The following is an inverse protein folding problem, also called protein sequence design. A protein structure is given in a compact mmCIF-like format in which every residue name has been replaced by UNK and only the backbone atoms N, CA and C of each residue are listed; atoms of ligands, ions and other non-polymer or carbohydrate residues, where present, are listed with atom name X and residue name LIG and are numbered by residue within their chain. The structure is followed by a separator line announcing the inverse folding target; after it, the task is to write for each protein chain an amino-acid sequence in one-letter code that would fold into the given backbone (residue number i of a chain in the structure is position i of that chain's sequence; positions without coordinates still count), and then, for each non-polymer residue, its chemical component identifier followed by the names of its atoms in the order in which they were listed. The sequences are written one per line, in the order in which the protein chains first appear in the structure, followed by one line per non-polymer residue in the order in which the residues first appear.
data_IF_188777717152
#
_entry.id   IF_188777717152
#
_cell.length_a   1.000
_cell.length_b   1.000
_cell.length_c   1.000
_cell.angle_alpha   90.00
_cell.angle_beta   90.00
_cell.angle_gamma   90.00
#
_symmetry.space_group_name_H-M   'P 1'
#
loop_
_entity.id
_entity.type
_entity.pdbx_description
1 polymer ?
#
# COMPACT_ATOMS: atom_id res chain seq x y z
N UNK A 1 16.48 -16.40 -35.26
CA UNK A 1 15.38 -16.97 -34.45
C UNK A 1 14.13 -15.93 -34.00
N UNK A 2 13.04 -15.75 -34.90
CA UNK A 2 12.25 -14.32 -34.62
C UNK A 2 11.84 -14.40 -33.25
N UNK A 3 11.86 -13.60 -32.35
CA UNK A 3 11.37 -13.73 -31.50
C UNK A 3 9.96 -13.32 -31.50
N UNK A 4 8.84 -14.19 -31.06
CA UNK A 4 7.55 -14.19 -31.21
C UNK A 4 7.32 -13.12 -29.80
N UNK A 5 7.11 -11.93 -30.44
CA UNK A 5 6.58 -10.61 -29.78
C UNK A 5 5.27 -11.19 -28.63
N UNK A 6 5.71 -10.94 -27.53
CA UNK A 6 4.50 -11.32 -26.70
C UNK A 6 3.57 -9.84 -26.63
N UNK A 7 2.29 -10.22 -27.37
CA UNK A 7 1.81 -8.70 -27.15
C UNK A 7 1.62 -8.98 -25.69
N UNK A 8 1.95 -7.43 -25.53
CA UNK A 8 1.95 -7.04 -23.34
C UNK A 8 0.38 -7.08 -23.35
N UNK A 9 0.26 -7.20 -22.58
CA UNK A 9 -1.31 -7.43 -21.59
C UNK A 9 -1.91 -5.63 -21.75
N UNK A 10 -2.53 -5.18 -22.03
CA UNK A 10 -3.77 -3.97 -21.72
C UNK A 10 -4.60 -4.12 -20.48
N UNK A 11 -4.94 -3.29 -19.71
CA UNK A 11 -6.35 -2.60 -19.31
C UNK A 11 -7.18 -2.85 -20.22
N UNK A 12 -8.44 -2.93 -20.28
CA UNK A 12 -9.73 -2.96 -20.77
C UNK A 12 -9.97 -1.12 -21.14
N UNK A 13 -9.59 -0.49 -20.31
CA UNK A 13 -10.07 0.89 -20.14
C UNK A 13 -9.46 1.97 -19.30
N UNK A 14 -9.44 2.97 -19.16
CA UNK A 14 -9.67 3.60 -18.09
C UNK A 14 -10.24 3.35 -16.69
N UNK A 15 -11.17 3.04 -16.57
CA UNK A 15 -12.28 2.27 -15.35
C UNK A 15 -10.94 1.44 -14.48
N UNK A 16 -10.87 0.25 -15.61
CA UNK A 16 -10.06 -0.74 -15.50
C UNK A 16 -8.40 -0.46 -14.55
N UNK A 17 -7.71 0.46 -15.32
CA UNK A 17 -6.45 1.37 -15.14
C UNK A 17 -6.76 1.75 -13.47
N UNK A 18 -7.78 3.02 -13.32
CA UNK A 18 -8.36 3.73 -11.90
C UNK A 18 -8.14 2.32 -10.75
N UNK A 19 -9.12 1.43 -11.11
CA UNK A 19 -9.86 1.04 -9.95
C UNK A 19 -8.28 -0.11 -9.75
N UNK A 20 -8.02 -0.22 -11.10
CA UNK A 20 -6.29 -1.58 -10.41
C UNK A 20 -5.48 -0.94 -9.49
N UNK A 21 -5.30 0.33 -10.36
CA UNK A 21 -3.81 1.33 -9.48
C UNK A 21 -4.35 1.93 -8.49
N UNK A 22 -6.16 2.19 -7.75
CA UNK A 22 -6.63 2.45 -6.68
C UNK A 22 -6.88 1.00 -5.78
N UNK A 23 -6.98 0.24 -6.02
CA UNK A 23 -6.88 -0.94 -5.26
C UNK A 23 -5.66 -1.38 -5.17
N UNK A 24 -4.38 -0.98 -5.88
CA UNK A 24 -2.64 -1.09 -5.21
C UNK A 24 -2.81 -0.16 -4.30
N UNK A 25 -2.98 0.96 -4.19
CA UNK A 25 -2.98 2.32 -2.97
C UNK A 25 -3.96 1.73 -2.07
N UNK A 26 -5.26 1.51 -2.41
CA UNK A 26 -5.84 1.38 -1.17
C UNK A 26 -5.65 0.04 -0.38
N UNK A 27 -4.48 0.00 0.30
CA UNK A 27 -4.24 -1.41 1.09
C UNK A 27 -4.52 -1.05 2.58
N UNK A 28 -3.26 -2.09 3.53
CA UNK A 28 -3.89 -2.26 4.84
C UNK A 28 -2.76 -0.74 5.71
N UNK A 29 -2.13 -0.52 4.66
CA UNK A 29 -1.79 1.02 5.04
C UNK A 29 -2.67 2.33 5.38
N UNK A 30 -3.65 2.48 4.77
CA UNK A 30 -4.82 2.89 5.04
C UNK A 30 -5.80 3.19 6.22
N UNK A 31 -5.81 1.48 6.54
CA UNK A 31 -7.16 0.87 7.58
C UNK A 31 -6.30 1.02 9.10
N UNK A 32 -5.21 0.49 9.20
CA UNK A 32 -4.77 0.71 10.42
C UNK A 32 -3.41 1.96 10.82
N UNK A 33 -2.37 2.29 9.75
CA UNK A 33 -1.35 3.08 10.04
C UNK A 33 -1.69 4.58 9.73
N UNK A 34 -2.82 4.44 8.78
CA UNK A 34 -3.12 6.03 8.63
C UNK A 34 -3.90 6.16 9.83
N UNK A 35 -4.98 5.64 10.41
CA UNK A 35 -5.40 5.90 11.54
C UNK A 35 -5.10 6.40 12.84
N UNK A 36 -3.88 5.40 13.31
CA UNK A 36 -2.92 5.62 14.37
C UNK A 36 -2.05 7.01 14.02
N UNK A 37 -1.74 6.64 12.85
CA UNK A 37 -0.77 8.07 12.50
C UNK A 37 -1.43 9.52 12.69
N UNK A 38 -2.40 9.55 12.14
CA UNK A 38 -3.17 10.76 12.56
C UNK A 38 -3.77 11.13 13.92
N UNK A 39 -4.49 9.84 15.03
CA UNK A 39 -4.69 10.22 16.05
C UNK A 39 -3.25 10.46 16.81
N UNK A 40 -1.86 9.79 16.76
CA UNK A 40 -0.45 10.36 17.51
C UNK A 40 0.01 11.44 16.79
N UNK A 41 -0.22 12.32 15.23
CA UNK A 41 0.55 13.08 15.35
C UNK A 41 -0.65 14.53 14.66
N UNK A 42 -1.64 14.32 15.67
CA UNK A 42 -2.29 15.81 16.01
C UNK A 42 -3.96 15.66 14.96
N UNK A 43 -4.31 14.31 14.70
CA UNK A 43 -5.88 14.95 14.37
C UNK A 43 -5.60 15.30 12.98
N UNK A 44 -6.89 16.09 13.16
CA UNK A 44 -6.98 17.05 11.70
C UNK A 44 -5.97 17.76 11.10
N UNK A 45 -5.05 18.33 11.53
CA UNK A 45 -3.34 19.15 11.08
C UNK A 45 -3.06 17.62 10.51
N UNK A 46 -3.06 16.67 11.10
CA UNK A 46 -2.03 15.17 10.29
C UNK A 46 -2.99 15.33 8.93
N UNK A 47 -4.23 15.20 8.94
CA UNK A 47 -4.90 14.88 7.44
C UNK A 47 -4.80 16.24 6.66
N UNK A 48 -4.74 17.51 7.24
CA UNK A 48 -4.71 18.03 6.08
C UNK A 48 -3.58 18.65 5.43
N UNK A 49 -2.29 18.18 6.26
CA UNK A 49 -0.57 17.81 5.70
C UNK A 49 -0.53 16.82 4.72
N UNK A 50 -1.54 15.49 5.22
CA UNK A 50 -1.80 14.27 4.67
C UNK A 50 -2.25 14.42 3.12
N UNK A 51 -3.27 15.47 2.97
CA UNK A 51 -4.25 15.73 1.70
C UNK A 51 -2.99 16.48 0.51
N UNK A 52 -2.26 17.89 1.52
CA UNK A 52 -1.18 18.43 0.74
C UNK A 52 -0.10 17.69 -0.13
N UNK A 53 0.20 16.95 1.16
CA UNK A 53 0.89 16.42 0.25
C UNK A 53 0.55 15.02 -0.56
N UNK A 54 -0.59 14.53 -0.90
CA UNK A 54 -1.18 13.97 -1.96
C UNK A 54 -1.40 14.45 -3.05
N UNK A 55 -1.88 15.32 -2.31
CA UNK A 55 -1.67 16.56 -3.91
C UNK A 55 -0.42 16.88 -4.43
N UNK A 56 0.30 17.02 -4.25
CA UNK A 56 1.56 17.22 -4.73
C UNK A 56 2.96 16.48 -4.93
N UNK A 57 3.21 15.46 -3.82
CA UNK A 57 4.43 14.67 -4.15
C UNK A 57 3.92 13.47 -4.54
N UNK A 58 2.22 12.55 -3.62
CA UNK A 58 1.65 11.73 -4.07
C UNK A 58 1.23 11.91 -6.23
N UNK A 59 0.89 13.01 -6.14
CA UNK A 59 0.40 13.62 -7.71
C UNK A 59 1.83 13.50 -8.71
N UNK A 60 2.55 13.85 -8.02
CA UNK A 60 3.97 13.96 -9.19
C UNK A 60 4.65 12.30 -9.61
N UNK A 61 4.60 11.57 -7.97
CA UNK A 61 5.24 10.19 -8.38
C UNK A 61 4.62 9.27 -9.17
N UNK A 62 2.81 9.54 -9.08
CA UNK A 62 2.09 8.71 -10.03
C UNK A 62 2.47 9.06 -11.21
N UNK A 63 2.47 10.44 -11.48
CA UNK A 63 2.32 10.54 -12.90
C UNK A 63 4.23 10.59 -13.72
N UNK A 64 4.50 10.55 -12.82
CA UNK A 64 6.18 10.15 -13.32
C UNK A 64 6.21 8.78 -13.69
N UNK A 65 5.85 8.10 -12.76
CA UNK A 65 6.14 6.12 -12.88
C UNK A 65 5.18 5.83 -13.97
N UNK A 66 3.75 6.14 -13.59
CA UNK A 66 2.91 5.92 -15.02
C UNK A 66 3.07 6.22 -16.00
N UNK A 67 3.72 7.05 -16.25
CA UNK A 67 4.51 8.20 -17.43
C UNK A 67 5.47 7.07 -18.36
N UNK A 68 6.55 6.36 -17.25
CA UNK A 68 7.71 5.62 -17.69
C UNK A 68 7.23 4.95 -17.76
N UNK A 69 6.36 4.08 -17.32
CA UNK A 69 5.42 2.68 -17.86
C UNK A 69 4.63 2.46 -19.51
N UNK A 70 4.38 3.92 -19.38
CA UNK A 70 3.31 3.91 -20.71
C UNK A 70 3.97 4.05 -21.94
N UNK A 71 4.94 5.44 -21.61
CA UNK A 71 5.92 4.90 -22.57
C UNK A 71 6.94 4.12 -23.05
N UNK A 72 7.67 3.76 -22.09
CA UNK A 72 8.68 2.55 -22.34
C UNK A 72 7.67 0.96 -22.68
N UNK A 73 6.35 0.46 -22.03
CA UNK A 73 5.69 -0.61 -22.63
C UNK A 73 6.73 -1.63 -21.39
N UNK A 74 7.28 -0.88 -20.63
CA UNK A 74 8.13 -2.06 -19.83
C UNK A 74 8.50 -2.15 -18.43
N UNK A 75 8.55 -3.01 -17.69
CA UNK A 75 8.62 -3.23 -16.51
C UNK A 75 9.60 -2.35 -15.68
N UNK A 76 9.79 -1.76 -14.22
CA UNK A 76 10.83 -1.29 -13.83
C UNK A 76 11.88 -1.36 -14.77
N UNK A 77 12.67 -2.30 -14.53
CA UNK A 77 13.91 -2.63 -14.96
C UNK A 77 14.25 -2.27 -16.42
N UNK A 78 13.33 -2.54 -17.54
CA UNK A 78 13.41 -2.14 -18.70
C UNK A 78 12.91 -0.60 -18.83
N UNK A 79 12.03 -0.14 -18.06
CA UNK A 79 11.96 1.25 -18.31
C UNK A 79 13.10 2.39 -18.06
N UNK A 80 13.84 2.08 -16.98
CA UNK A 80 15.32 2.07 -16.61
C UNK A 80 16.04 2.65 -17.83
N UNK A 81 16.25 0.79 -18.65
CA UNK A 81 17.13 0.67 -19.66
C UNK A 81 16.84 1.46 -20.43
N UNK A 82 15.43 1.77 -20.79
CA UNK A 82 15.22 2.54 -22.40
C UNK A 82 16.18 3.86 -22.25
N UNK A 83 16.18 4.39 -21.44
CA UNK A 83 17.14 5.54 -21.15
C UNK A 83 18.32 5.52 -21.11
N UNK A 84 19.20 3.95 -20.85
CA UNK A 84 20.49 4.14 -21.08
C UNK A 84 21.28 3.07 -20.12
N UNK A 85 22.31 2.54 -20.15
CA UNK A 85 22.80 1.45 -19.81
C UNK A 85 23.55 1.52 -18.58
N UNK A 86 24.12 2.83 -18.17
CA UNK A 86 24.67 3.20 -16.95
C UNK A 86 24.01 2.41 -15.95
N UNK A 87 25.46 2.05 -14.96
CA UNK A 87 25.35 1.64 -13.72
C UNK A 87 24.23 1.77 -12.57
N UNK A 88 23.81 3.18 -12.48
CA UNK A 88 23.57 4.07 -11.89
C UNK A 88 21.38 3.59 -12.28
N UNK A 89 21.42 3.54 -13.76
CA UNK A 89 19.87 2.98 -14.40
C UNK A 89 19.89 1.92 -14.17
N UNK A 90 20.64 0.87 -14.30
CA UNK A 90 20.72 -0.40 -13.89
C UNK A 90 20.27 -0.45 -12.44
N UNK A 91 20.72 -0.04 -11.17
CA UNK A 91 20.49 0.33 -9.97
C UNK A 91 19.12 0.70 -9.65
N UNK A 92 18.83 1.20 -10.87
CA UNK A 92 17.46 2.19 -10.39
C UNK A 92 16.46 1.65 -10.80
N UNK A 93 16.48 0.30 -12.08
CA UNK A 93 15.72 -0.08 -12.49
C UNK A 93 15.43 -1.74 -11.50
N UNK A 94 16.74 -2.19 -10.65
CA UNK A 94 16.82 -3.51 -10.17
C UNK A 94 15.78 -3.08 -9.07
N UNK A 95 16.12 -2.12 -8.16
CA UNK A 95 15.83 -1.82 -6.88
C UNK A 95 14.32 -1.42 -6.53
N UNK A 96 14.13 -0.98 -7.38
CA UNK A 96 11.99 -0.96 -7.79
C UNK A 96 11.15 -2.30 -8.10
N UNK A 97 12.19 -2.94 -9.04
CA UNK A 97 11.52 -4.36 -9.06
C UNK A 97 11.87 -5.23 -8.26
N UNK A 98 13.40 -5.15 -7.07
CA UNK A 98 13.08 -6.18 -6.39
C UNK A 98 11.84 -6.06 -4.78
N UNK A 99 11.42 -4.79 -4.92
CA UNK A 99 10.62 -4.20 -3.87
C UNK A 99 9.58 -4.96 -4.09
N UNK A 100 8.62 -5.21 -4.74
CA UNK A 100 7.37 -6.08 -4.28
C UNK A 100 7.72 -7.49 -4.41
N UNK A 101 8.89 -8.14 -4.60
CA UNK A 101 9.10 -9.10 -4.14
C UNK A 101 9.59 -9.62 -3.60
N UNK A 102 9.79 -9.05 -2.40
CA UNK A 102 10.39 -9.07 -1.29
C UNK A 102 9.14 -8.11 -0.25
N UNK A 103 7.98 -7.49 -0.65
CA UNK A 103 7.20 -7.11 -0.17
C UNK A 103 5.70 -8.23 0.13
N UNK A 104 5.55 -8.49 -1.03
CA UNK A 104 4.81 -9.84 -1.06
C UNK A 104 4.94 -11.26 -0.28
N UNK A 105 6.08 -11.52 0.26
CA UNK A 105 5.59 -12.55 0.93
C UNK A 105 5.01 -12.31 2.42
N UNK A 106 5.94 -11.14 2.94
CA UNK A 106 5.49 -10.47 4.88
C UNK A 106 4.10 -10.30 4.40
N UNK A 107 3.80 -9.04 3.56
CA UNK A 107 2.52 -8.61 2.94
C UNK A 107 1.19 -9.67 3.36
N UNK A 108 1.69 -11.00 2.16
CA UNK A 108 0.47 -12.05 2.29
C UNK A 108 0.33 -13.07 3.46
N UNK A 109 1.28 -12.79 4.68
CA UNK A 109 1.23 -13.53 6.10
C UNK A 109 0.46 -12.59 6.67
N UNK A 110 0.82 -10.98 6.53
CA UNK A 110 -0.44 -10.13 7.11
C UNK A 110 -1.93 -10.33 6.70
N UNK A 111 -2.10 -10.67 5.71
CA UNK A 111 -3.34 -11.22 4.66
C UNK A 111 -3.82 -12.42 5.38
N UNK A 112 -3.22 -13.21 5.64
CA UNK A 112 -3.51 -14.64 6.49
C UNK A 112 -4.10 -14.62 7.67
N UNK A 113 -3.65 -13.22 8.91
CA UNK A 113 -4.02 -12.98 9.42
C UNK A 113 -5.66 -12.20 9.66
N UNK A 114 -5.87 -11.77 8.30
CA UNK A 114 -7.34 -11.40 8.39
C UNK A 114 -7.86 -12.37 7.91
N UNK A 115 -7.42 -13.43 6.78
CA UNK A 115 -8.42 -14.84 7.38
C UNK A 115 -8.79 -15.00 7.98
N UNK A 116 -7.90 -15.07 9.28
CA UNK A 116 -8.12 -16.15 10.49
C UNK A 116 -9.74 -15.15 11.02
N UNK A 117 -9.04 -13.76 11.16
CA UNK A 117 -10.02 -13.14 12.21
C UNK A 117 -11.38 -13.12 11.46
N UNK A 118 -11.21 -13.15 9.96
CA UNK A 118 -12.62 -13.35 9.12
C UNK A 118 -13.88 -14.32 9.52
N UNK A 119 -12.78 -15.04 9.53
CA UNK A 119 -13.01 -16.99 9.47
C UNK A 119 -13.42 -16.65 10.98
N UNK A 120 -12.64 -16.01 12.08
CA UNK A 120 -13.46 -16.46 14.02
C UNK A 120 -14.50 -15.66 14.21
N UNK A 121 -14.77 -14.60 13.21
CA UNK A 121 -16.12 -13.61 13.09
C UNK A 121 -17.42 -14.09 12.78
N UNK A 122 -16.79 -14.80 11.73
CA UNK A 122 -17.85 -15.92 10.76
C UNK A 122 -18.56 -16.95 11.40
N UNK A 123 -17.60 -17.58 12.81
CA UNK A 123 -18.06 -18.61 13.38
C UNK A 123 -18.64 -18.36 14.43
N UNK A 124 -19.16 -16.78 14.68
CA UNK A 124 -19.27 -16.36 16.22
C UNK A 124 -18.59 -16.24 16.71
N UNK A 125 -17.13 -16.36 16.89
CA UNK A 125 -15.95 -15.82 18.13
C UNK A 125 -15.38 -14.58 18.09
N UNK A 126 -16.13 -13.59 18.52
CA UNK A 126 -16.11 -12.52 18.45
C UNK A 126 -15.60 -12.66 19.96
N UNK A 127 -15.97 -12.99 20.76
CA UNK A 127 -15.08 -12.63 22.33
C UNK A 127 -13.92 -13.08 22.17
N UNK A 128 -14.00 -14.45 22.00
CA UNK A 128 -12.31 -14.89 21.40
C UNK A 128 -11.49 -14.13 20.86
N UNK A 129 -12.08 -13.12 19.86
CA UNK A 129 -10.62 -12.43 19.27
C UNK A 129 -11.06 -11.17 20.13
N UNK A 130 -11.40 -10.78 20.60
CA UNK A 130 -11.26 -9.55 21.91
C UNK A 130 -10.75 -9.76 23.31
N UNK A 131 -10.24 -11.27 23.35
CA UNK A 131 -9.24 -11.77 24.47
C UNK A 131 -8.15 -11.46 24.56
N UNK A 132 -7.40 -11.13 25.81
CA UNK A 132 -6.02 -10.87 26.13
C UNK A 132 -5.32 -11.84 25.16
N UNK A 133 -3.92 -11.75 24.97
CA UNK A 133 -3.03 -12.78 23.99
C UNK A 133 -3.63 -13.40 23.06
N UNK A 134 -4.52 -13.51 22.75
CA UNK A 134 -5.51 -14.23 21.47
C UNK A 134 -4.75 -13.99 20.09
N UNK A 135 -4.07 -12.64 19.49
CA UNK A 135 -3.40 -12.37 18.71
C UNK A 135 -2.01 -12.98 19.00
N UNK A 136 -1.18 -12.79 19.86
CA UNK A 136 -0.06 -13.24 20.07
C UNK A 136 -0.05 -14.81 20.40
N UNK A 137 -1.23 -15.49 21.15
CA UNK A 137 -1.33 -16.73 21.12
C UNK A 137 -0.97 -17.49 19.32
N UNK A 138 -2.59 -16.71 18.33
CA UNK A 138 -2.30 -17.39 17.11
C UNK A 138 -1.27 -17.03 16.24
N UNK A 139 -0.32 -15.95 16.49
CA UNK A 139 0.64 -15.89 15.54
C UNK A 139 1.87 -16.69 16.01
N UNK A 140 2.21 -17.06 17.24
CA UNK A 140 3.30 -18.05 18.15
C UNK A 140 3.08 -19.52 17.47
N UNK A 141 1.58 -19.62 17.32
CA UNK A 141 1.38 -21.30 16.59
C UNK A 141 1.38 -21.36 15.37
N UNK A 142 2.29 -22.32 14.72
CA UNK A 142 3.03 -22.02 13.55
C UNK A 142 2.14 -22.40 12.45
N UNK A 143 1.38 -23.71 12.72
CA UNK A 143 0.69 -24.30 11.84
C UNK A 143 -0.74 -23.48 11.58
N UNK A 144 -1.69 -23.19 12.46
CA UNK A 144 -2.73 -22.08 11.79
C UNK A 144 -2.37 -20.95 11.33
N UNK A 145 -1.74 -20.32 11.55
CA UNK A 145 -0.79 -19.29 10.98
C UNK A 145 -0.58 -19.67 9.55
N UNK A 146 0.74 -20.48 9.31
CA UNK A 146 0.95 -21.00 7.88
C UNK A 146 -0.34 -21.16 6.82
N UNK A 147 -1.24 -22.07 7.49
CA UNK A 147 -2.44 -22.13 6.66
C UNK A 147 -3.42 -21.41 6.28
N UNK A 148 -3.51 -19.98 7.14
CA UNK A 148 -4.05 -18.76 7.04
C UNK A 148 -3.00 -18.14 5.69
N UNK A 149 -1.82 -18.46 6.36
CA UNK A 149 -0.64 -17.63 5.12
C UNK A 149 -1.21 -18.35 3.75
N UNK A 150 -0.91 -19.51 3.28
CA UNK A 150 -1.20 -20.30 2.44
C UNK A 150 -2.70 -19.73 1.69
N UNK A 151 -3.72 -19.83 2.29
CA UNK A 151 -5.12 -19.84 1.64
C UNK A 151 -4.54 -18.12 1.26
N UNK A 152 -4.06 -17.08 2.00
CA UNK A 152 -4.09 -15.57 1.02
C UNK A 152 -3.14 -15.62 0.41
N UNK A 153 -2.19 -16.39 -0.12
CA UNK A 153 -1.31 -16.45 -1.15
C UNK A 153 -1.79 -17.47 -2.20
N UNK A 154 -2.72 -18.09 -2.11
CA UNK A 154 -3.30 -18.78 -3.07
C UNK A 154 -4.54 -18.30 -3.94
N UNK A 155 -4.99 -17.61 -2.93
CA UNK A 155 -6.13 -16.23 -3.33
C UNK A 155 -5.36 -15.36 -4.55
N UNK A 156 -4.62 -15.10 -3.98
CA UNK A 156 -3.74 -13.45 -4.77
C UNK A 156 -2.97 -14.46 -5.83
N UNK A 157 -2.62 -15.81 -5.75
CA UNK A 157 -1.64 -16.40 -6.76
C UNK A 157 -2.72 -16.46 -8.37
N UNK A 158 -3.86 -17.53 -7.74
CA UNK A 158 -5.18 -17.62 -8.45
C UNK A 158 -5.74 -16.74 -9.23
N UNK A 159 -5.70 -15.36 -8.70
CA UNK A 159 -6.11 -13.28 -9.63
C UNK A 159 -4.97 -13.72 -10.43
N UNK A 160 -3.56 -13.51 -10.10
CA UNK A 160 -1.99 -13.48 -11.17
C UNK A 160 -2.85 -14.64 -12.56
N UNK A 161 -3.02 -15.97 -11.62
CA UNK A 161 -2.87 -16.60 -13.25
C UNK A 161 -3.84 -16.39 -14.14
N UNK A 162 -4.67 -15.40 -13.98
CA UNK A 162 -5.88 -15.24 -14.67
C UNK A 162 -5.59 -14.36 -15.75
N UNK A 163 -4.85 -13.75 -15.51
CA UNK A 163 -4.17 -12.22 -15.93
C UNK A 163 -4.46 -11.09 -15.58
N UNK A 164 -3.95 -10.14 -16.40
CA UNK A 164 -4.65 -8.48 -16.21
C UNK A 164 -5.53 -8.49 -16.55
N UNK A 165 -6.63 -9.17 -17.54
CA UNK A 165 -7.74 -8.59 -18.10
C UNK A 165 -8.77 -9.12 -16.60
N UNK A 166 -8.63 -10.39 -16.97
CA UNK A 166 -9.83 -11.50 -16.52
C UNK A 166 -9.31 -11.88 -15.15
N UNK A 167 -8.10 -11.43 -14.34
CA UNK A 167 -7.98 -11.51 -12.94
C UNK A 167 -8.01 -10.10 -12.32
N UNK A 168 -6.75 -9.36 -12.61
CA UNK A 168 -6.65 -8.07 -11.92
C UNK A 168 -7.48 -7.17 -12.11
N UNK A 169 -8.10 -7.12 -13.31
CA UNK A 169 -9.08 -5.73 -13.68
C UNK A 169 -10.40 -6.17 -13.16
N UNK A 170 -10.58 -7.48 -13.56
CA UNK A 170 -12.47 -7.90 -13.21
C UNK A 170 -12.31 -8.18 -11.54
N UNK A 171 -11.35 -8.26 -11.26
CA UNK A 171 -11.43 -8.53 -9.41
C UNK A 171 -11.69 -6.86 -9.12
N UNK A 172 -10.76 -5.85 -9.30
CA UNK A 172 -10.52 -4.38 -8.43
C UNK A 172 -11.52 -4.40 -9.20
N UNK A 173 -12.61 -4.45 -10.70
CA UNK A 173 -13.88 -3.87 -10.63
C UNK A 173 -14.96 -4.00 -9.59
N UNK A 174 -14.87 -5.41 -9.21
CA UNK A 174 -15.90 -5.61 -8.41
C UNK A 174 -15.02 -5.63 -6.75
N UNK A 175 -14.30 -5.65 -6.15
CA UNK A 175 -13.87 -5.39 -5.18
C UNK A 175 -13.91 -4.11 -4.52
N UNK A 176 -13.54 -3.17 -5.33
CA UNK A 176 -13.52 -2.03 -5.08
C UNK A 176 -14.90 -1.20 -4.87
N UNK A 177 -15.98 -0.93 -5.96
CA UNK A 177 -17.20 -0.51 -5.03
C UNK A 177 -17.63 -1.13 -3.85
N UNK A 178 -17.56 -2.28 -3.59
CA UNK A 178 -17.74 -3.14 -2.67
C UNK A 178 -17.00 -2.55 -0.97
N UNK A 179 -15.61 -2.55 -1.22
CA UNK A 179 -15.15 -1.47 -0.04
C UNK A 179 -15.14 -0.46 -0.05
N UNK A 180 -15.06 0.46 -1.01
CA UNK A 180 -16.05 2.08 -0.70
C UNK A 180 -17.66 1.93 0.09
N UNK A 181 -18.87 0.85 -0.66
CA UNK A 181 -20.08 0.87 0.62
C UNK A 181 -19.76 0.13 1.99
N UNK A 182 -18.64 -1.28 1.60
CA UNK A 182 -18.31 -1.45 3.36
C UNK A 182 -17.92 -0.21 4.38
N UNK A 183 -17.19 0.62 3.55
CA UNK A 183 -16.12 1.39 4.33
C UNK A 183 -17.38 3.09 4.57
N UNK A 184 -18.20 2.91 3.91
CA UNK A 184 -19.41 3.58 4.82
C UNK A 184 -20.15 3.68 5.92
N UNK A 185 -20.51 1.92 5.57
CA UNK A 185 -21.64 1.45 6.62
C UNK A 185 -20.53 1.28 8.07
N UNK A 186 -19.16 1.27 7.60
CA UNK A 186 -18.77 0.88 9.24
C UNK A 186 -18.41 2.32 10.44
N UNK A 187 -17.90 3.47 8.75
CA UNK A 187 -17.68 4.82 9.33
C UNK A 187 -19.24 5.62 9.92
N UNK A 188 -20.68 4.82 9.57
CA UNK A 188 -21.91 5.56 9.73
C UNK A 188 -22.05 4.83 10.86
N UNK A 189 -21.29 3.42 11.10
CA UNK A 189 -21.41 2.98 12.62
C UNK A 189 -20.80 3.47 13.36
N UNK A 190 -19.45 3.42 13.60
CA UNK A 190 -18.26 4.28 14.28
C UNK A 190 -19.00 5.59 14.05
N UNK A 191 -19.42 6.51 13.74
CA UNK A 191 -19.56 7.70 14.39
C UNK A 191 -21.19 8.42 14.91
N UNK A 192 -21.78 7.01 14.87
CA UNK A 192 -23.24 6.83 15.78
C UNK A 192 -22.79 6.39 16.96
N UNK A 193 -21.71 6.02 17.52
CA UNK A 193 -21.91 5.48 19.04
C UNK A 193 -21.91 7.09 20.01
N UNK A 194 -22.15 6.29 21.34
CA UNK A 194 -22.20 7.73 22.38
C UNK A 194 -20.45 7.90 22.50
N UNK A 195 -20.25 9.08 22.51
CA UNK A 195 -19.12 9.33 22.92
C UNK A 195 -18.21 9.18 21.72
N UNK A 196 -18.53 9.25 20.49
CA UNK A 196 -17.95 9.22 19.27
C UNK A 196 -17.63 10.49 18.62
N UNK A 197 -18.53 11.49 18.54
CA UNK A 197 -18.29 13.23 18.72
C UNK A 197 -16.84 13.95 18.71
N UNK A 198 -16.38 13.28 19.59
CA UNK A 198 -14.92 14.09 19.92
C UNK A 198 -14.27 13.25 19.21
N UNK A 199 -14.32 12.36 18.65
CA UNK A 199 -12.86 11.47 17.81
C UNK A 199 -13.65 11.72 16.63
N UNK A 200 -14.92 12.36 16.01
CA UNK A 200 -14.89 13.27 14.80
C UNK A 200 -14.06 14.27 14.82
N UNK A 201 -14.76 15.28 15.69
CA UNK A 201 -13.58 16.74 16.05
C UNK A 201 -12.54 16.41 16.24
N UNK A 202 -11.95 15.48 16.57
CA UNK A 202 -10.09 15.81 16.67
C UNK A 202 -9.59 15.04 15.57
N UNK A 203 -10.23 14.17 14.58
CA UNK A 203 -10.21 13.81 13.24
C UNK A 203 -10.27 14.70 12.05
N UNK A 204 -11.07 15.12 12.25
CA UNK A 204 -11.79 16.28 11.07
C UNK A 204 -10.99 17.67 11.21
N UNK A 205 -11.28 18.44 12.24
CA UNK A 205 -11.00 19.84 12.45
C UNK A 205 -9.33 19.92 12.67
N UNK A 206 -8.79 20.24 11.89
CA UNK A 206 -7.63 21.04 11.71
C UNK A 206 -7.09 21.89 13.17
N UNK A 207 -6.22 21.46 14.13
CA UNK A 207 -5.83 22.08 15.41
C UNK A 207 -4.20 22.57 15.58
N UNK A 208 -3.82 23.78 15.20
CA UNK A 208 -2.39 24.33 14.84
C UNK A 208 -1.49 24.08 16.43
N UNK A 209 -2.54 24.10 17.50
CA UNK A 209 -1.73 23.85 18.44
C UNK A 209 -1.11 22.33 19.06
N UNK A 210 -1.72 21.38 17.61
CA UNK A 210 -1.49 20.26 17.62
C UNK A 210 -0.20 19.96 16.80
N UNK A 211 0.19 20.65 15.65
CA UNK A 211 1.20 20.70 14.74
C UNK A 211 2.41 20.54 15.53
N UNK A 212 3.54 19.54 14.77
CA UNK A 212 4.81 19.45 14.87
C UNK A 212 5.35 19.35 13.56
N UNK A 213 6.53 19.22 13.56
CA UNK A 213 7.51 18.66 12.42
C UNK A 213 7.40 17.37 12.19
N UNK A 214 6.90 16.68 13.13
CA UNK A 214 7.12 15.29 12.83
C UNK A 214 5.68 14.91 12.91
N UNK A 215 4.65 15.67 12.52
CA UNK A 215 3.66 15.55 11.79
C UNK A 215 3.98 15.48 10.39
N UNK A 216 4.95 16.76 9.96
CA UNK A 216 4.92 16.69 8.64
C UNK A 216 5.72 15.45 8.33
N UNK A 217 6.45 14.50 8.88
CA UNK A 217 7.50 13.59 8.37
C UNK A 217 6.68 12.17 8.60
N UNK A 218 5.89 12.27 9.43
CA UNK A 218 4.79 10.75 9.73
C UNK A 218 3.79 10.68 8.36
N UNK A 219 3.31 12.15 7.70
CA UNK A 219 1.99 12.26 6.79
C UNK A 219 3.15 11.69 5.78
N UNK A 220 4.17 12.30 5.94
CA UNK A 220 5.12 11.87 4.50
C UNK A 220 5.15 10.51 4.03
N UNK A 221 5.95 10.16 5.60
CA UNK A 221 5.84 8.76 5.56
C UNK A 221 5.02 7.47 5.09
N UNK A 222 3.61 8.38 5.45
CA UNK A 222 2.62 7.37 5.03
C UNK A 222 1.65 7.73 4.04
N UNK A 223 1.81 9.21 3.07
CA UNK A 223 1.39 9.24 2.13
C UNK A 223 1.97 8.35 0.99
N UNK A 224 3.67 8.11 1.21
CA UNK A 224 4.64 7.29 0.38
C UNK A 224 4.22 5.82 0.52
N UNK A 225 3.83 5.69 1.78
CA UNK A 225 3.55 3.85 2.03
C UNK A 225 1.89 3.80 0.97
N UNK A 226 1.19 4.75 1.30
CA UNK A 226 -0.12 4.35 0.95
C UNK A 226 -0.09 4.59 -0.49
N UNK A 227 0.15 5.62 -1.07
CA UNK A 227 -0.35 5.48 -2.75
C UNK A 227 0.69 4.65 -3.68
N UNK A 228 1.25 3.42 -3.03
CA UNK A 228 2.06 2.63 -3.34
C UNK A 228 3.44 2.94 -4.47
N UNK A 229 4.33 4.10 -4.09
CA UNK A 229 4.79 5.02 -4.81
C UNK A 229 6.24 4.39 -4.73
N UNK A 230 7.45 4.13 -5.75
CA UNK A 230 8.69 3.62 -5.64
C UNK A 230 8.29 2.30 -5.16
N UNK A 231 7.37 1.47 -5.68
CA UNK A 231 7.48 0.02 -6.05
C UNK A 231 7.79 -0.69 -7.15
N UNK A 232 6.99 -0.03 -8.28
CA UNK A 232 7.35 -0.77 -9.21
C UNK A 232 6.20 -0.83 -9.99
N UNK A 233 5.17 -0.84 -8.87
CA UNK A 233 3.32 -1.17 -9.70
C UNK A 233 3.04 0.13 -10.61
N UNK A 234 3.62 1.24 -10.34
CA UNK A 234 2.62 2.28 -11.10
C UNK A 234 3.34 2.32 -12.43
N UNK A 235 4.87 1.72 -12.23
CA UNK A 235 5.71 1.57 -13.89
C UNK A 235 5.02 0.47 -14.50
N UNK A 236 4.72 -0.34 -13.75
CA UNK A 236 4.00 -2.42 -14.36
C UNK A 236 3.00 -1.44 -15.38
N UNK A 237 1.73 -1.22 -13.79
CA UNK A 237 1.04 -0.96 -14.42
C UNK A 237 0.46 0.43 -15.52
N UNK A 238 1.30 1.13 -15.49
CA UNK A 238 1.64 2.43 -16.74
C UNK A 238 2.19 1.48 -17.89
N UNK A 239 2.49 0.64 -17.81
CA UNK A 239 3.04 -0.11 -18.85
C UNK A 239 1.91 -1.19 -20.19
N UNK A 240 0.51 -1.02 -19.14
CA UNK A 240 -0.22 -1.82 -19.67
C UNK A 240 -1.40 -0.46 -19.69
N UNK A 241 -0.87 0.69 -19.68
CA UNK A 241 -2.43 1.59 -19.92
C UNK A 241 -1.74 1.91 -21.81
N UNK A 242 -3.29 2.13 -22.29
CA UNK A 242 -3.68 2.56 -23.60
C UNK A 242 -3.16 3.92 -23.76
N UNK A 243 -3.03 4.18 -25.02
CA UNK A 243 -1.97 6.20 -25.15
C UNK A 243 -3.27 6.76 -25.33
N UNK A 244 -4.32 6.43 -25.31
CA UNK A 244 -5.56 7.48 -25.41
C UNK A 244 -6.53 7.42 -24.11
N UNK A 245 -5.86 6.69 -23.56
CA UNK A 245 -6.09 6.75 -21.80
C UNK A 245 -5.16 8.51 -20.77
N UNK A 246 -5.97 9.30 -20.42
CA UNK A 246 -5.44 10.38 -19.51
C UNK A 246 -4.82 9.93 -18.38
N UNK A 247 -3.13 10.43 -18.04
CA UNK A 247 -2.31 9.88 -17.52
C UNK A 247 -2.93 11.01 -16.39
N UNK A 248 -2.93 12.05 -16.35
CA UNK A 248 -3.46 13.17 -15.09
C UNK A 248 -4.64 12.81 -15.12
N UNK A 249 -5.52 12.83 -15.95
CA UNK A 249 -6.71 12.06 -15.37
C UNK A 249 -7.51 11.17 -14.33
N UNK A 250 -6.58 9.74 -14.68
CA UNK A 250 -6.72 8.60 -14.10
C UNK A 250 -6.08 9.02 -12.60
N UNK A 251 -4.66 9.59 -12.37
CA UNK A 251 -3.72 10.10 -11.24
C UNK A 251 -4.87 10.59 -10.50
N UNK A 252 -5.65 11.50 -10.76
CA UNK A 252 -6.60 12.57 -9.72
C UNK A 252 -7.26 11.26 -9.62
N UNK A 253 -7.93 10.70 -10.52
CA UNK A 253 -9.09 9.81 -10.04
C UNK A 253 -8.19 8.43 -8.86
N UNK A 254 -6.90 8.13 -9.12
CA UNK A 254 -6.50 6.99 -7.72
C UNK A 254 -6.05 8.00 -6.82
N UNK A 255 -5.48 9.37 -6.69
CA UNK A 255 -5.21 10.29 -5.68
C UNK A 255 -6.42 10.23 -4.64
N UNK A 256 -7.55 10.64 -5.26
CA UNK A 256 -8.87 10.87 -4.80
C UNK A 256 -9.25 9.51 -4.03
N UNK A 257 -9.00 8.12 -4.78
CA UNK A 257 -10.09 7.54 -4.37
C UNK A 257 -9.24 6.94 -3.02
N UNK A 258 -7.77 6.59 -2.87
CA UNK A 258 -7.19 6.56 -1.97
C UNK A 258 -7.23 7.71 -0.62
N UNK A 259 -7.35 9.22 -0.57
CA UNK A 259 -7.77 9.90 0.46
C UNK A 259 -8.82 9.82 0.55
N UNK A 260 -9.97 9.64 -0.34
CA UNK A 260 -11.16 9.23 0.57
C UNK A 260 -11.67 8.11 1.58
N UNK A 261 -10.38 6.41 0.62
CA UNK A 261 -10.96 5.67 1.88
C UNK A 261 -9.61 5.52 3.42
N UNK A 262 -8.50 6.67 2.91
CA UNK A 262 -7.88 7.15 4.20
C UNK A 262 -8.14 8.06 4.59
N UNK A 263 -9.81 8.66 4.85
CA UNK A 263 -10.53 9.89 5.65
C UNK A 263 -11.52 8.90 5.83
N UNK A 264 -11.86 8.04 4.84
CA UNK A 264 -13.26 6.58 5.58
C UNK A 264 -12.41 5.51 6.65
N UNK A 265 -11.25 5.52 6.90
CA UNK A 265 -10.87 4.61 7.82
C UNK A 265 -10.32 5.38 8.99
N UNK A 266 -9.89 6.50 8.89
CA UNK A 266 -9.95 8.04 10.14
C UNK A 266 -11.45 7.55 10.70
N UNK A 267 -12.75 7.91 9.81
CA UNK A 267 -13.96 8.06 10.57
C UNK A 267 -14.43 6.08 11.03
N UNK A 268 -13.94 5.72 10.43
CA UNK A 268 -14.28 4.23 11.30
C UNK A 268 -13.49 3.64 12.46
N UNK A 269 -12.60 4.03 12.77
CA UNK A 269 -11.65 3.87 13.84
C UNK A 269 -11.32 4.65 15.10
N UNK A 270 -10.78 5.42 14.44
CA UNK A 270 -10.43 7.18 15.46
C UNK A 270 -12.11 7.00 16.11
N UNK A 271 -13.29 7.48 15.88
CA UNK A 271 -14.63 7.77 16.84
C UNK A 271 -14.32 6.44 17.55
N UNK A 272 -14.83 5.36 16.91
CA UNK A 272 -14.96 4.07 17.39
C UNK A 272 -13.84 3.86 18.66
N UNK A 273 -12.77 4.12 18.78
CA UNK A 273 -11.83 3.94 19.76
C UNK A 273 -11.98 5.41 21.19
N UNK A 274 -12.01 6.53 20.80
CA UNK A 274 -12.41 7.18 21.15
C UNK A 274 -13.55 7.20 22.13
N UNK A 275 -14.59 6.64 21.49
CA UNK A 275 -16.10 5.90 22.47
C UNK A 275 -15.39 5.20 22.89
N UNK A 276 -14.75 4.41 22.64
CA UNK A 276 -14.57 3.57 23.70
C UNK A 276 -13.44 3.09 25.02
N UNK A 277 -12.78 4.02 24.75
CA UNK A 277 -11.54 4.80 25.74
C UNK A 277 -12.09 6.14 26.73
N UNK A 278 -13.32 6.30 26.02
CA UNK A 278 -13.49 7.66 26.67
C UNK A 278 -12.46 8.81 26.13
N UNK A 279 -11.97 8.89 25.50
CA UNK A 279 -11.35 9.92 24.55
C UNK A 279 -9.90 10.57 24.56
N UNK A 280 -9.44 8.92 25.47
CA UNK A 280 -7.54 9.02 25.24
C UNK A 280 -7.29 8.53 23.60
N UNK A 281 -6.56 9.77 23.04
CA UNK A 281 -5.48 9.08 21.61
C UNK A 281 -4.97 8.26 21.58
N UNK A 282 -4.19 7.96 22.53
CA UNK A 282 -2.96 6.90 22.96
C UNK A 282 -3.85 5.52 22.88
N UNK A 283 -4.93 5.28 22.89
CA UNK A 283 -5.45 3.80 22.97
C UNK A 283 -5.50 3.46 21.65
N UNK A 284 -5.15 3.99 20.67
CA UNK A 284 -4.77 3.39 19.45
C UNK A 284 -3.33 3.12 19.38
N UNK A 285 -3.54 2.09 19.23
CA UNK A 285 -1.94 1.40 19.55
C UNK A 285 -1.50 1.42 17.80
N UNK A 286 0.28 0.91 18.03
CA UNK A 286 0.64 1.25 16.14
C UNK A 286 0.57 0.08 16.17
N UNK A 287 1.00 -0.28 14.64
CA UNK A 287 1.02 -1.21 13.75
C UNK A 287 -0.51 -2.39 13.87
N UNK A 288 0.50 -3.87 13.59
CA UNK A 288 -0.97 -5.01 13.86
C UNK A 288 -2.14 -4.83 15.22
N UNK A 289 -1.18 -4.42 15.91
CA UNK A 289 -2.34 -4.42 17.40
C UNK A 289 -3.32 -3.64 17.47
N UNK A 290 -3.67 -2.21 16.78
CA UNK A 290 -4.39 -2.13 16.25
C UNK A 290 -5.80 -2.46 16.16
N UNK A 291 -5.28 -3.61 14.95
CA UNK A 291 -6.23 -4.30 13.84
C UNK A 291 -6.49 -5.48 14.58
N UNK A 292 -5.41 -6.19 15.13
CA UNK A 292 -5.88 -7.60 15.57
C UNK A 292 -6.07 -7.82 17.03
N UNK A 293 -5.53 -6.90 17.79
CA UNK A 293 -6.06 -6.66 19.44
C UNK A 293 -7.12 -5.40 19.68
N UNK A 294 -6.53 -4.30 19.17
CA UNK A 294 -7.37 -3.19 19.82
C UNK A 294 -9.16 -3.32 19.64
N UNK A 295 -9.44 -3.30 17.81
CA UNK A 295 -10.54 -3.10 17.07
C UNK A 295 -11.35 -4.50 17.47
N UNK A 296 -10.85 -5.78 17.65
CA UNK A 296 -11.72 -6.57 18.53
C UNK A 296 -12.01 -6.48 20.07
N UNK A 297 -11.49 -5.82 20.63
CA UNK A 297 -12.16 -5.56 22.01
C UNK A 297 -13.09 -4.31 21.73
N UNK A 298 -12.82 -3.59 20.64
CA UNK A 298 -14.31 -2.04 20.63
C UNK A 298 -14.72 -2.69 19.94
N UNK A 299 -15.06 -3.81 19.06
CA UNK A 299 -16.44 -4.41 18.38
C UNK A 299 -16.83 -4.78 19.44
N UNK A 300 -16.36 -5.84 20.59
CA UNK A 300 -16.87 -6.59 21.31
C UNK A 300 -17.75 -5.96 22.14
N UNK A 301 -17.01 -4.73 22.54
CA UNK A 301 -18.26 -3.36 23.49
C UNK A 301 -19.09 -3.11 22.97
N UNK A 302 -19.52 -3.41 21.65
CA UNK A 302 -20.31 -2.51 21.04
C UNK A 302 -21.27 -3.47 20.78
N UNK A 303 -22.70 -2.66 21.02
CA UNK A 303 -23.68 -3.20 20.01
C UNK A 303 -23.71 -3.65 18.16
N UNK A 304 -23.74 -5.04 17.84
CA UNK A 304 -23.84 -5.72 16.38
C UNK A 304 -22.03 -5.60 16.58
N UNK A 305 -21.57 -5.68 17.69
CA UNK A 305 -20.16 -6.14 17.04
C UNK A 305 -19.50 -7.31 16.37
N UNK A 306 -20.28 -8.48 16.42
CA UNK A 306 -20.11 -9.40 14.77
C UNK A 306 -20.13 -9.30 14.11
N UNK A 307 -21.59 -8.62 13.65
CA UNK A 307 -21.57 -8.56 12.16
C UNK A 307 -20.70 -7.34 11.82
N UNK A 308 -20.55 -6.18 12.29
CA UNK A 308 -19.43 -4.93 12.27
C UNK A 308 -18.32 -5.77 11.72
N UNK A 309 -17.76 -6.79 12.64
CA UNK A 309 -16.80 -7.42 12.48
C UNK A 309 -16.54 -7.93 11.19
N UNK A 310 -17.26 -9.04 11.10
CA UNK A 310 -17.59 -9.64 9.53
C UNK A 310 -17.31 -8.54 8.73
N UNK A 311 -18.29 -7.39 8.50
CA UNK A 311 -17.91 -6.20 7.47
C UNK A 311 -16.56 -5.93 7.36
N UNK A 312 -15.86 -5.38 8.58
CA UNK A 312 -14.51 -4.86 8.82
C UNK A 312 -13.60 -5.77 7.75
N UNK A 313 -13.46 -7.12 8.65
CA UNK A 313 -12.31 -7.77 8.49
C UNK A 313 -12.40 -8.74 6.77
N UNK A 314 -14.02 -8.35 6.23
CA UNK A 314 -14.06 -8.50 4.65
C UNK A 314 -13.63 -7.24 3.82
N UNK A 315 -14.22 -5.94 4.59
CA UNK A 315 -13.12 -4.46 3.61
C UNK A 315 -11.41 -5.13 4.06
N UNK A 316 -10.96 -5.23 5.02
CA UNK A 316 -9.69 -5.41 5.15
C UNK A 316 -8.91 -6.37 4.35
N UNK A 317 -9.68 -7.67 4.30
CA UNK A 317 -9.40 -8.88 2.67
C UNK A 317 -9.23 -8.06 1.73
N UNK A 318 -10.23 -7.66 1.32
CA UNK A 318 -10.32 -7.25 -0.13
C UNK A 318 -9.43 -6.11 -0.26
N UNK A 319 -8.91 -5.13 0.61
CA UNK A 319 -7.93 -4.03 0.28
C UNK A 319 -6.85 -4.98 0.54
N UNK A 320 -6.29 -5.49 1.01
CA UNK A 320 -5.12 -6.69 1.70
C UNK A 320 -4.85 -7.36 -0.19
N UNK A 321 -6.11 -7.88 -0.35
CA UNK A 321 -6.15 -8.48 -1.59
C UNK A 321 -5.72 -7.55 -2.71
N UNK A 322 -6.48 -6.58 -3.08
CA UNK A 322 -6.18 -5.77 -4.19
C UNK A 322 -5.06 -4.85 -4.48
N UNK A 323 -4.06 -4.92 -3.73
CA UNK A 323 -2.41 -4.11 -2.87
C UNK A 323 -1.60 -5.93 -2.96
N UNK A 324 -2.11 -7.08 -2.77
CA UNK A 324 -1.19 -8.13 -2.94
C UNK A 324 -1.40 -8.23 -4.49
N UNK A 325 -2.44 -8.53 -5.06
CA UNK A 325 -2.14 -8.82 -6.09
C UNK A 325 -1.36 -7.78 -7.38
N UNK A 326 -1.40 -6.40 -6.80
CA UNK A 326 -0.69 -5.19 -7.88
C UNK A 326 0.69 -5.80 -7.49
N UNK A 327 1.28 -5.78 -6.25
CA UNK A 327 2.78 -6.38 -6.04
C UNK A 327 3.35 -7.65 -6.75
N UNK A 328 1.88 -8.69 -6.62
CA UNK A 328 2.37 -9.91 -7.66
C UNK A 328 2.93 -9.74 -9.13
N UNK A 329 2.15 -8.78 -9.01
CA UNK A 329 2.16 -8.42 -10.98
C UNK A 329 3.53 -7.47 -10.95
N UNK A 330 3.68 -6.92 -10.38
CA UNK A 330 4.98 -6.09 -10.64
C UNK A 330 6.34 -7.32 -10.66
N UNK A 331 6.01 -7.68 -9.80
CA UNK A 331 6.92 -9.18 -9.65
C UNK A 331 6.89 -9.68 -10.90
N UNK A 332 5.98 -10.66 -10.93
CA UNK A 332 5.71 -11.86 -11.87
C UNK A 332 5.77 -10.75 -13.65
N UNK A 333 5.84 -9.29 -13.84
CA UNK A 333 6.11 -8.89 -14.77
C UNK A 333 7.59 -8.72 -14.94
N UNK A 334 8.38 -8.44 -13.96
CA UNK A 334 10.05 -8.32 -14.23
C UNK A 334 10.34 -9.63 -14.56
N UNK A 335 10.12 -11.07 -14.35
CA UNK A 335 10.49 -12.02 -14.53
C UNK A 335 9.81 -12.55 -16.00
N UNK A 336 8.88 -12.02 -16.49
CA UNK A 336 8.43 -12.18 -17.77
C UNK A 336 9.22 -11.33 -18.51
N UNK A 337 9.50 -9.85 -18.89
CA UNK A 337 10.74 -8.71 -19.27
C UNK A 337 12.12 -9.21 -19.70
N UNK A 338 12.30 -9.80 -18.14
CA UNK A 338 13.70 -10.07 -18.00
C UNK A 338 14.14 -11.08 -18.50
N UNK A 339 13.90 -12.01 -17.62
CA UNK A 339 13.59 -13.43 -18.14
C UNK A 339 13.42 -14.41 -19.62
N UNK A 340 12.78 -13.54 -20.31
CA UNK A 340 11.76 -13.89 -21.55
C UNK A 340 10.75 -15.06 -21.16
N UNK A 341 10.35 -15.05 -19.38
CA UNK A 341 9.66 -16.75 -19.69
C UNK A 341 7.82 -15.87 -19.38
N UNK A 342 7.56 -17.04 -19.79
CA UNK A 342 5.81 -16.93 -19.91
C UNK A 342 5.10 -16.79 -18.50
N UNK A 343 3.62 -16.27 -18.96
CA UNK A 343 3.53 -15.67 -17.68
C UNK A 343 3.22 -16.96 -16.24
N UNK A 344 2.91 -18.02 -16.58
CA UNK A 344 2.48 -19.28 -15.81
C UNK A 344 3.32 -19.66 -15.35
N UNK A 345 4.79 -19.57 -15.84
CA UNK A 345 5.98 -19.76 -15.24
C UNK A 345 6.48 -18.86 -14.49
N UNK A 346 6.23 -17.29 -14.71
CA UNK A 346 6.60 -16.43 -13.74
C UNK A 346 5.81 -16.41 -12.38
N UNK A 347 4.48 -16.58 -12.46
CA UNK A 347 3.83 -16.30 -11.87
C UNK A 347 4.06 -18.07 -10.80
N UNK A 348 4.17 -18.85 -11.18
CA UNK A 348 4.56 -19.99 -10.65
C UNK A 348 5.89 -19.86 -9.65
N UNK A 349 7.35 -19.36 -10.22
CA UNK A 349 8.10 -18.62 -9.58
C UNK A 349 8.05 -17.79 -8.49
N UNK A 350 7.56 -16.79 -8.62
CA UNK A 350 6.76 -15.70 -8.03
C UNK A 350 6.13 -16.29 -6.03
N UNK A 351 5.12 -17.08 -6.79
CA UNK A 351 4.69 -17.98 -5.98
C UNK A 351 5.36 -19.09 -5.06
N UNK A 352 5.84 -19.43 -5.54
CA UNK A 352 7.61 -20.16 -4.75
C UNK A 352 8.32 -19.16 -4.05
N UNK A 353 8.82 -18.19 -4.30
CA UNK A 353 9.41 -17.29 -3.42
C UNK A 353 8.53 -16.43 -2.79
N UNK A 354 7.25 -16.36 -2.43
CA UNK A 354 5.99 -15.96 -1.62
C UNK A 354 5.87 -16.73 -0.64
N UNK A 355 5.82 -17.82 -0.76
CA UNK A 355 5.89 -19.17 -0.18
C UNK A 355 6.91 -19.66 0.74
N UNK A 356 8.13 -19.28 0.36
CA UNK A 356 9.04 -19.65 0.55
C UNK A 356 9.98 -18.70 2.03
N UNK A 357 10.14 -17.33 1.75
CA UNK A 357 9.59 -16.07 2.54
C UNK A 357 9.05 -15.21 3.21
N UNK A 358 7.69 -16.08 2.37
CA UNK A 358 6.47 -15.74 3.67
C UNK A 358 6.13 -16.74 4.94
N UNK A 359 6.80 -18.16 4.85
CA UNK A 359 6.77 -18.99 6.10
C UNK A 359 8.16 -18.88 6.98
N UNK A 360 8.99 -18.39 6.31
CA UNK A 360 10.38 -17.88 6.88
C UNK A 360 9.80 -16.64 8.20
N UNK A 361 8.84 -15.73 7.16
CA UNK A 361 8.17 -14.69 8.18
C UNK A 361 7.25 -14.67 8.93
N UNK A 362 6.31 -15.78 8.56
CA UNK A 362 5.17 -16.28 9.25
C UNK A 362 5.67 -17.17 10.77
N UNK A 363 6.69 -18.06 10.64
CA UNK A 363 7.68 -18.69 11.43
C UNK A 363 8.54 -17.89 12.41
N UNK A 364 8.32 -16.95 12.41
CA UNK A 364 9.70 -15.79 13.00
C UNK A 364 8.63 -15.68 14.32
N UNK A 365 7.55 -15.65 14.25
CA UNK A 365 7.17 -15.30 15.45
C UNK A 365 6.77 -16.70 16.56
N UNK A 366 7.02 -17.64 16.05
CA UNK A 366 6.60 -18.67 16.19
C UNK A 366 7.95 -19.70 16.75
N UNK A 367 7.67 -20.54 15.46
CA UNK A 367 9.29 -21.28 15.75
C UNK A 367 10.84 -21.22 15.78
N UNK A 368 10.63 -20.12 15.10
CA UNK A 368 11.52 -19.46 14.78
C UNK A 368 12.26 -17.62 15.25
N UNK A 369 11.40 -17.98 16.11
CA UNK A 369 11.15 -16.54 17.05
C UNK A 369 12.66 -15.98 17.30
N UNK A 370 13.27 -16.95 18.02
CA UNK A 370 14.92 -16.95 18.35
C UNK A 370 15.93 -16.57 16.80
N UNK A 371 15.25 -16.13 15.85
CA UNK A 371 15.95 -15.59 14.71
C UNK A 371 15.60 -14.32 14.61
N UNK A 372 16.69 -13.38 14.83
CA UNK A 372 16.43 -11.95 14.77
C UNK A 372 17.85 -11.45 13.77
N UNK A 373 17.37 -10.77 12.72
CA UNK A 373 18.27 -9.64 12.27
C UNK A 373 17.97 -8.32 12.76
N UNK A 374 18.92 -7.60 13.20
CA UNK A 374 19.07 -5.73 13.71
C UNK A 374 18.11 -6.35 14.99
N UNK A 375 18.28 -7.11 15.55
CA UNK A 375 17.41 -7.24 16.96
C UNK A 375 15.48 -6.98 16.59
N UNK A 376 15.50 -7.47 15.10
CA UNK A 376 13.82 -7.40 14.75
C UNK A 376 13.65 -9.17 14.30
N UNK A 377 12.24 -9.11 14.57
CA UNK A 377 11.56 -10.31 13.86
C UNK A 377 11.80 -10.35 12.11
N UNK A 378 11.85 -11.56 11.84
CA UNK A 378 11.78 -11.50 10.53
C UNK A 378 10.94 -10.87 9.56
N UNK A 379 9.57 -10.66 9.97
CA UNK A 379 9.18 -9.93 8.92
C UNK A 379 9.08 -8.68 9.39
N UNK A 380 9.37 -8.11 10.74
CA UNK A 380 9.70 -6.43 10.66
C UNK A 380 10.93 -5.92 10.12
N UNK A 381 12.19 -7.14 9.92
CA UNK A 381 13.14 -7.09 9.29
C UNK A 381 12.60 -6.70 7.40
N UNK A 382 12.12 -7.43 6.99
CA UNK A 382 11.63 -7.46 5.40
C UNK A 382 10.76 -6.13 5.30
N UNK A 383 10.26 -5.67 6.12
CA UNK A 383 8.82 -4.67 6.30
C UNK A 383 10.15 -2.93 6.76
N UNK A 384 11.29 -3.02 7.41
CA UNK A 384 12.02 -2.16 7.85
C UNK A 384 12.94 -2.02 6.13
N UNK A 385 13.70 -2.78 5.30
CA UNK A 385 14.52 -3.05 4.90
C UNK A 385 13.58 -2.28 3.09
N UNK A 386 12.49 -2.99 2.82
CA UNK A 386 11.89 -2.51 1.73
C UNK A 386 11.21 -1.15 1.75
N UNK A 387 10.46 -0.72 3.26
CA UNK A 387 10.00 0.39 3.09
C UNK A 387 10.72 1.66 3.95
N UNK A 388 11.73 1.13 4.81
CA UNK A 388 12.36 2.04 5.62
C UNK A 388 13.86 3.02 4.62
N UNK A 389 14.27 1.72 3.91
CA UNK A 389 15.57 2.21 2.91
C UNK A 389 14.84 2.10 1.64
N UNK A 390 14.85 0.62 0.76
CA UNK A 390 14.60 0.55 -0.38
C UNK A 390 13.58 1.63 -0.93
N UNK A 391 12.96 1.74 -0.51
CA UNK A 391 11.77 2.97 -1.24
C UNK A 391 11.40 4.41 -1.38
N UNK A 392 12.66 4.51 -0.55
CA UNK A 392 12.97 6.05 -0.57
C UNK A 392 14.23 6.19 -1.44
N UNK A 393 15.10 5.21 -1.86
CA UNK A 393 16.01 5.69 -2.50
C UNK A 393 15.74 4.91 -3.99
N UNK A 394 14.24 3.84 -3.87
CA UNK A 394 13.94 3.91 -5.44
C UNK A 394 13.05 5.23 -5.88
N UNK A 395 12.21 6.04 -4.70
CA UNK A 395 12.12 7.55 -5.51
C UNK A 395 13.00 8.13 -5.46
N UNK A 396 13.94 8.45 -5.12
CA UNK A 396 14.97 8.97 -5.52
C UNK A 396 15.65 8.67 -7.14
N UNK A 397 15.74 7.38 -7.57
CA UNK A 397 16.21 7.00 -8.55
C UNK A 397 15.38 7.37 -9.76
N UNK A 398 14.04 7.33 -9.42
CA UNK A 398 12.57 7.44 -10.61
C UNK A 398 12.84 9.32 -10.69
N UNK A 399 12.63 10.01 -9.34
CA UNK A 399 13.04 11.46 -9.75
C UNK A 399 14.26 11.95 -10.57
N UNK A 400 15.75 11.35 -10.50
CA UNK A 400 16.52 11.53 -11.42
C UNK A 400 16.77 10.98 -12.83
N UNK A 401 15.90 10.05 -12.57
CA UNK A 401 15.56 9.63 -14.10
C UNK A 401 14.89 10.40 -15.19
N UNK A 402 13.70 10.90 -13.95
CA UNK A 402 12.89 12.09 -15.09
C UNK A 402 13.80 13.22 -15.01
N UNK A 403 13.93 13.85 -13.62
CA UNK A 403 14.40 15.11 -13.90
C UNK A 403 15.97 15.39 -14.73
N UNK A 404 16.69 14.33 -15.23
CA UNK A 404 17.89 14.47 -15.34
C UNK A 404 18.14 13.92 -17.22
N UNK A 405 17.91 12.52 -16.51
CA UNK A 405 18.23 11.56 -18.02
C UNK A 405 16.99 12.03 -19.26
N UNK A 406 15.45 11.52 -18.64
CA UNK A 406 14.47 10.96 -19.46
C UNK A 406 14.25 12.41 -19.43
N UNK A 407 14.56 13.80 -18.94
CA UNK A 407 13.67 14.27 -18.65
C UNK A 407 11.98 15.21 -19.40
N UNK A 408 12.17 16.40 -18.22
CA UNK A 408 10.77 16.66 -17.99
C UNK A 408 9.49 16.90 -19.34
N UNK A 409 10.44 17.24 -20.11
CA UNK A 409 9.76 17.54 -21.29
C UNK A 409 9.00 16.39 -22.20
N UNK A 410 9.93 15.12 -21.94
CA UNK A 410 9.05 13.85 -22.16
C UNK A 410 8.05 13.46 -21.92
N UNK A 411 8.15 13.56 -20.19
CA UNK A 411 6.58 13.20 -19.91
C UNK A 411 5.86 14.21 -19.78
N UNK A 412 6.07 15.19 -20.32
CA UNK A 412 5.01 16.04 -20.72
C UNK A 412 4.64 15.54 -21.94
N UNK A 413 5.29 15.26 -23.08
CA UNK A 413 4.56 14.90 -24.36
C UNK A 413 4.20 14.01 -24.11
N UNK A 414 4.75 12.43 -23.29
CA UNK A 414 3.75 11.50 -23.29
C UNK A 414 2.18 12.05 -22.59
N UNK A 415 2.33 12.88 -21.81
CA UNK A 415 0.61 13.12 -21.16
C UNK A 415 0.04 14.12 -22.31
N UNK A 416 0.83 14.75 -23.35
CA UNK A 416 -0.24 15.48 -23.89
C UNK A 416 -0.61 14.27 -25.46
N UNK A 417 -0.31 13.16 -25.01
CA UNK A 417 -0.53 12.40 -26.00
C UNK A 417 -2.52 12.23 -26.19
N UNK A 418 -2.86 12.05 -24.99
CA UNK A 418 -4.37 11.52 -24.59
C UNK A 418 -4.90 13.53 -23.68
N UNK A 419 -4.06 14.69 -23.87
CA UNK A 419 -4.82 15.03 -22.74
C UNK A 419 -4.37 16.91 -23.85
N UNK A 420 -4.97 17.27 -23.72
CA UNK A 420 -4.80 19.13 -24.86
C UNK A 420 -4.33 19.85 -23.92
N UNK A 421 -3.35 19.49 -22.28
CA UNK A 421 -2.68 20.32 -21.54
C UNK A 421 -1.79 19.56 -20.30
N UNK A 422 -1.15 19.87 -20.16
CA UNK A 422 -0.66 19.06 -18.73
C UNK A 422 -0.93 20.56 -17.59
N UNK A 423 -1.65 20.02 -16.90
CA UNK A 423 -2.70 20.96 -15.69
C UNK A 423 -1.62 21.36 -14.77
N UNK A 424 -0.72 20.03 -14.36
CA UNK A 424 -0.07 20.32 -12.86
C UNK A 424 0.85 20.61 -13.43
N UNK A 425 1.74 21.03 -14.53
CA UNK A 425 2.70 20.60 -15.07
C UNK A 425 4.09 21.93 -13.44
N UNK A 426 3.36 23.25 -13.53
CA UNK A 426 4.25 24.18 -12.55
C UNK A 426 5.00 23.07 -11.17
N UNK A 427 3.69 22.18 -10.59
CA UNK A 427 3.78 21.59 -9.40
C UNK A 427 4.62 20.52 -9.59
N UNK A 428 4.49 19.98 -10.92
CA UNK A 428 5.43 18.59 -11.16
C UNK A 428 6.58 18.97 -11.34
N UNK A 429 7.02 19.67 -11.97
CA UNK A 429 8.27 20.63 -11.87
C UNK A 429 9.33 20.63 -11.00
N UNK A 430 8.79 21.25 -10.10
CA UNK A 430 8.74 21.67 -8.56
C UNK A 430 9.18 20.81 -7.93
N UNK A 431 8.21 19.71 -7.98
CA UNK A 431 8.32 18.45 -6.87
C UNK A 431 9.36 17.31 -7.66
N UNK A 432 9.03 17.33 -9.01
CA UNK A 432 9.99 15.93 -9.21
C UNK A 432 11.40 16.35 -9.35
N UNK A 433 12.16 17.91 -9.23
CA UNK A 433 13.62 18.21 -9.47
C UNK A 433 13.84 18.63 -8.36
N UNK A 434 13.00 18.94 -7.31
CA UNK A 434 13.40 18.72 -5.87
C UNK A 434 13.33 18.55 -4.79
N UNK A 435 11.95 18.95 -4.76
CA UNK A 435 11.24 18.52 -3.32
C UNK A 435 10.74 17.35 -3.44
N UNK A 436 10.27 16.39 -4.19
CA UNK A 436 10.42 14.57 -3.97
C UNK A 436 11.64 13.90 -3.71
N UNK A 437 12.92 14.40 -3.96
CA UNK A 437 14.07 13.43 -3.73
C UNK A 437 14.51 14.14 -2.54
N UNK A 438 14.51 15.61 -2.11
CA UNK A 438 14.55 16.25 -0.90
C UNK A 438 13.48 15.41 0.09
N UNK A 439 12.33 15.12 0.10
CA UNK A 439 11.48 14.39 1.15
C UNK A 439 11.55 12.60 1.08
N UNK A 440 12.19 12.41 0.06
CA UNK A 440 12.58 11.24 0.04
C UNK A 440 13.88 10.63 1.15
N UNK A 441 14.84 11.72 0.86
CA UNK A 441 16.02 11.51 1.90
C UNK A 441 15.64 11.81 3.02
N UNK A 442 14.99 12.94 3.70
CA UNK A 442 14.45 12.97 4.74
C UNK A 442 14.09 11.80 5.09
N UNK A 443 12.62 11.06 4.57
CA UNK A 443 11.90 9.44 4.97
C UNK A 443 13.25 8.79 5.41
N UNK A 444 14.24 8.54 4.05
CA UNK A 444 15.46 7.39 4.21
C UNK A 444 15.72 8.01 5.48
N UNK A 445 16.17 9.12 6.34
CA UNK A 445 17.47 9.42 7.33
C UNK A 445 16.58 9.35 8.25
N UNK A 446 15.35 9.86 8.64
CA UNK A 446 14.10 9.65 9.64
C UNK A 446 13.95 8.07 10.52
N UNK A 447 13.58 7.49 9.35
CA UNK A 447 13.36 5.98 9.46
C UNK A 447 14.65 5.39 9.93
N UNK A 448 15.91 5.27 9.42
CA UNK A 448 16.88 4.70 9.79
C UNK A 448 16.82 5.46 11.33
N UNK A 449 16.83 6.08 11.10
CA UNK A 449 17.21 7.14 12.77
C UNK A 449 16.13 6.45 13.74
N UNK A 450 14.80 6.40 13.75
CA UNK A 450 14.05 5.61 14.35
C UNK A 450 14.21 4.05 14.34
N UNK A 451 14.25 3.47 13.49
CA UNK A 451 14.97 2.48 13.67
C UNK A 451 16.05 1.50 14.58
N UNK A 452 16.92 2.83 14.66
CA UNK A 452 18.28 2.68 15.66
C UNK A 452 17.93 3.52 16.47
N UNK A 453 16.82 3.95 17.07
CA UNK A 453 16.36 4.06 18.32
C UNK A 453 16.78 5.47 18.72
N UNK A 454 17.53 6.45 17.88
CA UNK A 454 17.40 7.61 17.81
C UNK A 454 16.47 8.69 17.76
N UNK A 455 15.21 8.80 17.28
CA UNK A 455 14.47 9.47 17.24
C UNK A 455 13.34 8.33 17.51
N UNK A 456 12.16 8.70 17.84
CA UNK A 456 11.10 8.45 18.17
C UNK A 456 9.85 8.68 17.29
N UNK A 457 9.39 8.00 16.30
CA UNK A 457 8.32 8.15 15.44
C UNK A 457 6.90 6.99 15.58
#
# INVERSE_FOLDING_TARGET
MSQKGHTRSTFSGKLGFVLSAAGASVGLGNIWRFPYLAAKYGGGIFLLVYILLAMTFGYTMIVAETSLGRMTGKNPVGAFKAFGNSGWLRFGGWINAIIPILIVPYYSVIGGWVVKYLADYALGRSSALAADGYFSAFISNGVPAEVCFVVFAALTLTIIFAGVENGIERVSKFMMPVLVVLSVIIAVYSVTRPGALEGVKYFLVPNLAHFSWMTVVAAMGQMFYSLSIAMGILITFGSYMKKDISIEGSTRNVEVFDTAIAIMAGLMIIPAVFAFSGGDPDALKAGPSLMFVTIPKVFDSMGLGTPIGILFFLLVLFAALTSSIALTESAVSTFQDELGWGRKKSTAIVGVVMLVLGSLSSLGYGPLAGVRILGMQLLDFFDFLTNSIMMPIAAITVCLLVSRVAGVGRIEQEILLSEPRFRRKRVFNAMIRFLCPFFAAIILISSVANAFGWISM
#
